data_IF_827241826778
#
_entry.id   IF_827241826778
#
_cell.length_a   1.000
_cell.length_b   1.000
_cell.length_c   1.000
_cell.angle_alpha   90.00
_cell.angle_beta   90.00
_cell.angle_gamma   90.00
#
_symmetry.space_group_name_H-M   'P 1'
#
loop_
_entity.id
_entity.type
_entity.pdbx_description
1 polymer ?
#
# COMPACT_ATOMS: atom_id res chain seq x y z
N UNK A 1 28.89 17.55 28.07
CA UNK A 1 27.53 17.89 28.58
C UNK A 1 27.73 19.46 27.57
N UNK A 2 26.63 19.92 26.96
CA UNK A 2 26.56 21.65 26.54
C UNK A 2 25.92 22.06 27.94
N UNK A 3 26.15 23.25 28.47
CA UNK A 3 25.64 23.99 29.53
C UNK A 3 23.95 23.58 29.43
N UNK A 4 23.37 23.64 28.61
CA UNK A 4 21.87 23.69 28.63
C UNK A 4 21.60 21.87 28.75
N UNK A 5 22.19 21.35 28.87
CA UNK A 5 22.07 19.72 29.01
C UNK A 5 22.26 18.53 27.90
N UNK A 6 21.90 19.16 26.60
CA UNK A 6 22.03 18.42 25.44
C UNK A 6 23.07 17.65 24.84
N UNK A 7 22.72 16.68 23.99
CA UNK A 7 24.36 15.62 24.13
C UNK A 7 24.56 16.21 22.30
N UNK A 8 26.03 16.85 22.59
CA UNK A 8 26.46 16.82 21.26
C UNK A 8 27.18 16.20 20.84
N UNK A 9 27.74 15.64 19.32
CA UNK A 9 28.98 14.74 19.02
C UNK A 9 30.35 15.80 18.81
N UNK A 10 31.26 15.69 19.56
CA UNK A 10 32.54 16.61 19.10
C UNK A 10 33.91 15.76 19.43
N UNK A 11 34.19 16.18 17.97
CA UNK A 11 35.57 15.77 18.25
C UNK A 11 36.65 16.68 17.54
N UNK A 12 37.30 16.89 18.62
CA UNK A 12 38.94 17.71 18.84
C UNK A 12 40.09 17.02 17.74
N UNK A 13 40.45 17.55 16.88
CA UNK A 13 42.07 17.27 16.32
C UNK A 13 42.72 18.51 15.69
N UNK A 14 43.41 17.72 14.82
CA UNK A 14 44.59 18.83 14.52
C UNK A 14 45.08 18.47 13.33
N UNK A 15 45.57 19.64 12.88
CA UNK A 15 45.92 19.67 11.00
C UNK A 15 47.13 19.78 10.75
N UNK A 16 48.20 19.22 10.34
CA UNK A 16 49.23 18.97 10.19
C UNK A 16 50.12 19.45 11.58
N UNK A 17 49.81 19.32 12.22
CA UNK A 17 50.31 19.68 13.52
C UNK A 17 50.42 20.90 14.22
N UNK A 18 49.66 22.10 13.40
CA UNK A 18 49.63 23.62 13.08
C UNK A 18 48.34 24.27 13.24
N UNK A 19 47.25 23.85 12.95
CA UNK A 19 46.14 24.03 13.43
C UNK A 19 45.11 22.64 14.02
N UNK A 20 44.55 23.73 15.40
CA UNK A 20 43.98 22.85 16.20
C UNK A 20 42.27 22.99 16.16
N UNK A 21 41.45 22.55 15.62
CA UNK A 21 39.95 22.07 15.21
C UNK A 21 39.03 21.49 15.80
N UNK A 22 37.80 22.16 16.33
CA UNK A 22 36.77 21.02 16.96
C UNK A 22 36.07 21.10 15.37
N UNK A 23 35.54 19.71 15.41
CA UNK A 23 34.24 19.25 14.47
C UNK A 23 33.14 18.92 15.79
N UNK A 24 31.67 19.60 15.29
CA UNK A 24 30.60 18.94 16.01
C UNK A 24 29.48 18.45 15.21
N UNK A 25 29.08 17.69 15.24
CA UNK A 25 27.79 17.04 14.62
C UNK A 25 26.65 17.20 15.28
N UNK A 26 25.66 18.04 14.78
CA UNK A 26 24.38 18.04 15.28
C UNK A 26 23.31 17.96 14.37
N UNK A 27 22.25 17.29 14.45
CA UNK A 27 21.06 17.32 13.64
C UNK A 27 20.97 19.40 13.36
N UNK A 28 20.08 19.30 12.05
CA UNK A 28 19.69 20.63 11.70
C UNK A 28 18.47 21.04 12.84
N UNK A 29 17.91 20.13 13.32
CA UNK A 29 16.96 20.74 14.44
C UNK A 29 17.41 21.57 15.75
N UNK A 30 18.52 20.17 16.05
CA UNK A 30 19.28 20.95 17.20
C UNK A 30 20.00 22.15 16.95
N UNK A 31 20.85 22.15 15.72
CA UNK A 31 20.82 23.95 15.04
C UNK A 31 20.15 25.06 15.83
N UNK A 32 18.87 24.62 14.95
CA UNK A 32 17.83 26.02 14.74
C UNK A 32 17.19 26.40 16.76
N UNK A 33 17.08 25.26 17.12
CA UNK A 33 16.58 25.11 18.48
C UNK A 33 17.88 26.35 19.35
N UNK A 34 19.36 25.75 19.07
CA UNK A 34 20.80 26.17 19.74
C UNK A 34 20.80 27.63 19.29
N UNK A 35 20.33 28.26 18.20
CA UNK A 35 20.50 29.29 17.82
C UNK A 35 19.44 30.33 18.45
N UNK A 36 18.08 29.79 18.68
CA UNK A 36 16.78 30.69 18.95
C UNK A 36 17.34 30.91 20.84
N UNK A 37 17.70 29.53 21.60
CA UNK A 37 18.01 29.76 22.90
C UNK A 37 19.10 30.12 22.91
N UNK A 38 20.17 30.13 22.10
CA UNK A 38 21.37 31.42 22.78
C UNK A 38 21.15 33.13 22.26
N UNK A 39 20.39 33.16 21.37
CA UNK A 39 19.61 34.66 21.38
C UNK A 39 18.73 35.21 22.61
N UNK A 40 17.52 34.30 22.39
CA UNK A 40 16.78 34.71 23.37
C UNK A 40 16.86 34.23 24.85
N UNK A 41 17.46 33.44 25.33
CA UNK A 41 18.13 32.78 27.06
C UNK A 41 19.22 33.22 27.18
N UNK A 42 20.53 32.72 26.60
CA UNK A 42 21.67 32.96 27.21
C UNK A 42 22.64 34.30 26.71
N UNK A 43 22.10 34.86 25.64
CA UNK A 43 22.44 36.38 25.35
C UNK A 43 22.06 37.43 26.54
N UNK A 44 20.74 37.50 26.90
CA UNK A 44 20.17 38.51 27.39
C UNK A 44 20.78 38.40 28.75
N UNK A 45 21.64 39.90 28.61
CA UNK A 45 22.24 40.09 29.64
C UNK A 45 21.56 41.42 30.74
N UNK A 46 20.21 41.95 30.18
CA UNK A 46 19.05 42.41 30.92
C UNK A 46 18.29 41.51 31.90
N UNK A 47 17.82 41.83 33.05
CA UNK A 47 16.98 41.15 33.43
C UNK A 47 15.45 40.88 33.70
N UNK A 48 14.94 39.44 33.22
CA UNK A 48 13.97 39.05 32.52
C UNK A 48 12.81 38.21 33.48
N UNK A 49 12.14 38.98 34.20
CA UNK A 49 11.00 38.67 35.25
C UNK A 49 10.47 37.83 34.03
N UNK A 50 10.83 37.18 33.11
CA UNK A 50 9.52 35.87 31.91
C UNK A 50 10.79 35.00 32.24
N UNK A 51 12.00 35.03 32.63
CA UNK A 51 13.06 34.26 31.98
C UNK A 51 13.10 32.70 31.98
N UNK A 52 12.16 32.15 33.06
CA UNK A 52 11.96 30.92 33.83
C UNK A 52 10.82 30.15 32.58
N UNK A 53 10.18 30.84 32.44
CA UNK A 53 8.68 30.79 31.78
C UNK A 53 9.24 30.44 30.02
N UNK A 54 9.74 31.29 29.77
CA UNK A 54 10.73 31.46 28.32
C UNK A 54 11.77 30.46 28.41
N UNK A 55 12.60 29.74 28.80
CA UNK A 55 13.10 28.24 29.26
C UNK A 55 12.43 27.49 29.27
N UNK A 56 11.44 27.28 30.29
CA UNK A 56 10.28 26.00 30.03
C UNK A 56 9.86 25.75 28.52
N UNK A 57 9.23 27.47 27.93
CA UNK A 57 8.94 27.11 26.71
C UNK A 57 10.01 26.49 25.43
N UNK A 58 10.90 26.96 25.96
CA UNK A 58 12.30 26.95 24.76
C UNK A 58 12.56 25.63 24.99
N UNK A 59 12.53 24.87 26.14
CA UNK A 59 12.79 23.56 26.64
C UNK A 59 11.60 22.54 25.75
N UNK A 60 9.82 22.99 25.79
CA UNK A 60 9.26 22.55 25.52
C UNK A 60 9.40 22.16 23.48
N UNK A 61 9.80 23.13 23.11
CA UNK A 61 10.03 23.50 21.49
C UNK A 61 11.06 22.12 21.33
N UNK A 62 12.17 22.15 22.38
CA UNK A 62 13.21 21.10 21.87
C UNK A 62 12.34 19.88 21.68
N UNK A 63 11.91 19.59 22.81
CA UNK A 63 11.38 18.29 22.71
C UNK A 63 10.39 17.41 21.88
N UNK A 64 9.80 18.68 20.98
CA UNK A 64 8.63 18.80 20.12
C UNK A 64 9.70 17.99 18.81
N UNK A 65 10.77 19.15 18.19
CA UNK A 65 11.43 19.17 17.57
C UNK A 65 12.47 17.49 17.16
N UNK A 66 12.34 16.86 18.65
CA UNK A 66 13.30 16.16 19.02
C UNK A 66 12.66 14.80 18.67
N UNK A 67 11.20 14.98 18.92
CA UNK A 67 10.25 13.83 18.77
C UNK A 67 9.80 13.66 17.68
N UNK A 68 9.92 14.91 16.66
CA UNK A 68 9.57 14.46 15.06
C UNK A 68 11.37 14.58 14.58
N UNK A 69 11.89 14.98 14.54
CA UNK A 69 13.57 14.34 13.99
C UNK A 69 13.62 12.39 14.10
N UNK A 70 13.01 12.23 15.53
CA UNK A 70 13.22 10.77 15.73
C UNK A 70 12.06 10.03 14.72
N UNK A 71 11.26 10.53 14.70
CA UNK A 71 10.31 10.25 13.76
C UNK A 71 10.20 10.36 11.95
N UNK A 72 10.93 11.10 11.86
CA UNK A 72 11.60 11.22 10.46
C UNK A 72 12.49 10.29 10.24
N UNK A 73 13.52 9.92 11.26
CA UNK A 73 14.69 8.48 10.76
C UNK A 73 13.82 7.50 11.14
N UNK A 74 12.88 7.05 11.73
CA UNK A 74 11.81 5.79 11.55
C UNK A 74 11.33 5.65 10.39
N UNK A 75 11.03 6.67 9.50
CA UNK A 75 10.29 6.70 8.39
C UNK A 75 11.59 6.07 7.45
N UNK A 76 12.86 6.89 7.31
CA UNK A 76 14.70 6.41 7.33
C UNK A 76 14.70 5.52 6.96
N UNK A 77 14.92 4.81 8.24
CA UNK A 77 15.06 3.88 8.79
C UNK A 77 14.17 2.21 8.17
N UNK A 78 13.08 2.51 7.89
CA UNK A 78 11.81 1.54 8.09
C UNK A 78 12.60 0.78 6.60
N UNK A 79 12.97 -0.41 7.27
CA UNK A 79 12.77 -2.04 6.19
C UNK A 79 11.79 -2.12 5.65
N UNK A 80 12.10 -2.35 4.58
CA UNK A 80 10.95 -3.04 3.66
C UNK A 80 10.60 -4.97 3.37
N UNK A 81 9.48 -4.86 3.85
CA UNK A 81 9.71 -7.06 3.66
C UNK A 81 10.20 -7.32 2.44
N UNK A 82 10.23 -8.37 1.67
CA UNK A 82 10.21 -8.69 0.27
C UNK A 82 9.19 -8.61 -0.23
N UNK A 83 8.06 -9.13 0.03
CA UNK A 83 6.51 -8.98 -0.28
C UNK A 83 6.36 -7.23 -0.77
N UNK A 84 6.84 -6.22 0.27
CA UNK A 84 6.27 -4.76 -0.14
C UNK A 84 7.56 -4.16 -1.40
N UNK A 85 8.76 -5.10 -1.38
CA UNK A 85 10.12 -5.14 -2.61
C UNK A 85 9.37 -5.28 -3.68
N UNK A 86 8.60 -6.48 -3.38
CA UNK A 86 8.46 -7.44 -4.52
C UNK A 86 7.65 -6.56 -5.56
N UNK A 87 6.23 -6.00 -4.73
CA UNK A 87 4.62 -5.07 -5.32
C UNK A 87 5.44 -3.97 -5.60
N UNK A 88 6.50 -3.32 -4.89
CA UNK A 88 6.95 -1.79 -5.45
C UNK A 88 7.49 -1.90 -6.84
N UNK A 89 8.36 -2.94 -7.21
CA UNK A 89 9.61 -3.44 -8.27
C UNK A 89 8.40 -3.59 -9.64
N UNK A 90 7.26 -4.73 -9.29
CA UNK A 90 6.41 -4.55 -10.26
C UNK A 90 5.35 -3.63 -10.73
N UNK A 91 5.25 -2.58 -9.63
CA UNK A 91 4.84 -1.64 -9.86
C UNK A 91 5.78 -0.61 -11.12
N UNK A 92 6.86 -0.65 -10.57
CA UNK A 92 8.09 0.44 -11.11
C UNK A 92 8.00 0.07 -12.72
N UNK A 93 7.90 -1.18 -12.67
CA UNK A 93 8.02 -1.97 -14.38
C UNK A 93 6.70 -2.04 -15.35
N UNK A 94 5.24 -1.91 -14.14
CA UNK A 94 4.90 -1.52 -15.02
C UNK A 94 3.34 -0.80 -15.31
N UNK A 95 3.97 0.17 -14.22
CA UNK A 95 2.99 1.00 -14.51
C UNK A 95 3.15 1.81 -15.78
N UNK A 96 4.18 2.16 -16.58
CA UNK A 96 4.26 2.92 -17.97
C UNK A 96 3.12 2.11 -18.75
N UNK A 97 3.55 1.09 -18.97
CA UNK A 97 2.07 -0.04 -19.85
C UNK A 97 0.70 0.23 -19.41
N UNK A 98 0.57 0.19 -17.86
CA UNK A 98 -0.75 0.39 -17.52
C UNK A 98 -1.16 1.87 -17.17
N UNK A 99 -0.33 2.64 -17.46
CA UNK A 99 -0.42 4.49 -17.91
C UNK A 99 -1.00 4.66 -19.33
N UNK A 100 -0.28 4.14 -20.25
CA UNK A 100 -0.59 4.03 -21.72
C UNK A 100 -1.63 3.59 -21.92
N UNK A 101 -2.45 2.35 -21.40
CA UNK A 101 -3.77 1.87 -21.52
C UNK A 101 -4.56 2.86 -20.63
N UNK A 102 -4.48 3.04 -19.32
CA UNK A 102 -5.75 3.84 -18.64
C UNK A 102 -5.53 5.16 -19.26
N UNK A 103 -4.81 5.45 -19.50
CA UNK A 103 -4.22 7.69 -19.94
C UNK A 103 -4.54 8.34 -18.04
N UNK A 104 -4.33 8.06 -17.16
CA UNK A 104 -4.15 8.21 -16.02
C UNK A 104 -2.93 8.06 -14.91
N UNK A 105 -2.33 9.12 -14.71
CA UNK A 105 -1.42 9.11 -13.73
C UNK A 105 -1.57 8.65 -12.54
N UNK A 106 -2.75 8.46 -11.96
CA UNK A 106 -3.39 8.30 -10.51
C UNK A 106 -3.50 6.55 -10.15
N UNK A 107 -2.10 6.24 -10.58
CA UNK A 107 -2.20 4.51 -10.40
C UNK A 107 -2.38 4.08 -9.22
N UNK A 108 -1.61 4.32 -7.92
CA UNK A 108 -1.00 4.40 -7.09
C UNK A 108 -2.24 2.56 -5.77
N UNK A 109 -3.56 3.68 -5.81
CA UNK A 109 -4.53 3.34 -5.50
C UNK A 109 -4.99 1.85 -6.13
N UNK A 110 -4.90 1.83 -7.48
CA UNK A 110 -5.42 0.88 -8.54
C UNK A 110 -4.32 0.02 -8.09
N UNK A 111 -3.15 0.01 -8.17
CA UNK A 111 -2.11 -1.02 -7.28
C UNK A 111 -2.29 -1.63 -6.28
N UNK A 112 -2.51 -0.91 -5.48
CA UNK A 112 -2.90 -0.86 -3.74
C UNK A 112 -4.14 -1.65 -3.69
N UNK A 113 -4.69 -1.70 -4.41
CA UNK A 113 -6.53 -2.66 -4.73
C UNK A 113 -5.90 -3.56 -4.82
N UNK A 114 -5.07 -4.13 -6.33
CA UNK A 114 -4.83 -4.89 -6.94
C UNK A 114 -4.09 -5.93 -5.97
N UNK A 115 -3.29 -5.18 -5.46
CA UNK A 115 -1.90 -6.41 -4.45
C UNK A 115 -3.10 -6.59 -3.01
N UNK A 116 -4.20 -5.91 -2.88
CA UNK A 116 -5.08 -6.98 -1.61
C UNK A 116 -5.95 -7.27 -1.93
N UNK A 117 -6.49 -7.16 -3.09
CA UNK A 117 -7.21 -8.58 -3.53
C UNK A 117 -6.59 -10.02 -4.12
N UNK A 118 -5.43 -9.84 -4.64
CA UNK A 118 -4.71 -10.94 -5.01
C UNK A 118 -3.46 -11.42 -4.01
N UNK A 119 -3.72 -11.61 -3.00
CA UNK A 119 -2.92 -12.27 -2.25
C UNK A 119 -2.62 -13.81 -1.58
N UNK A 120 -3.15 -14.61 -3.02
CA UNK A 120 -2.68 -15.90 -2.46
C UNK A 120 -1.04 -16.25 -3.05
N UNK A 121 -0.12 -17.10 -2.71
CA UNK A 121 0.98 -17.88 -2.50
C UNK A 121 0.84 -17.27 -3.82
N UNK A 122 0.44 -18.36 -5.11
CA UNK A 122 0.17 -18.22 -6.16
C UNK A 122 0.59 -16.79 -7.05
N UNK A 123 -0.35 -15.98 -6.53
CA UNK A 123 0.08 -14.54 -7.12
C UNK A 123 1.03 -14.02 -6.73
N UNK A 124 1.30 -14.15 -5.87
CA UNK A 124 2.63 -13.44 -5.16
C UNK A 124 4.07 -14.10 -6.05
N UNK A 125 4.01 -15.56 -6.56
CA UNK A 125 5.12 -16.25 -7.37
C UNK A 125 5.13 -15.91 -8.64
N UNK A 126 4.16 -15.78 -9.30
CA UNK A 126 3.87 -15.05 -10.43
C UNK A 126 4.28 -13.50 -10.79
N UNK A 127 3.89 -12.71 -9.85
CA UNK A 127 4.52 -11.73 -10.14
C UNK A 127 6.09 -11.88 -9.48
N UNK A 128 6.80 -11.98 -8.67
CA UNK A 128 7.97 -12.80 -8.42
C UNK A 128 8.58 -13.14 -9.76
N UNK A 129 7.85 -14.28 -10.81
CA UNK A 129 8.81 -14.95 -12.00
C UNK A 129 8.63 -13.00 -12.68
N UNK A 130 7.46 -12.84 -13.28
CA UNK A 130 7.12 -11.39 -14.06
C UNK A 130 8.51 -10.48 -13.88
N UNK A 131 8.48 -9.95 -12.40
CA UNK A 131 9.47 -9.25 -12.01
C UNK A 131 11.34 -10.05 -12.13
N UNK A 132 11.45 -11.06 -12.03
CA UNK A 132 12.86 -11.72 -12.52
C UNK A 132 13.55 -11.65 -13.79
N UNK A 133 12.37 -12.18 -14.74
CA UNK A 133 12.77 -11.95 -16.54
C UNK A 133 12.72 -10.58 -16.87
N UNK A 134 12.00 -9.61 -16.19
CA UNK A 134 11.88 -8.01 -16.75
C UNK A 134 12.79 -7.23 -15.59
N UNK A 135 13.70 -8.31 -14.57
CA UNK A 135 15.34 -7.73 -14.74
C UNK A 135 16.45 -8.10 -15.28
N UNK A 136 15.90 -9.16 -15.85
CA UNK A 136 16.59 -10.03 -16.73
C UNK A 136 16.73 -9.56 -18.36
N UNK A 137 15.62 -8.75 -18.23
CA UNK A 137 15.52 -8.11 -20.20
C UNK A 137 15.02 -9.72 -20.68
N UNK A 138 13.92 -10.35 -20.33
CA UNK A 138 13.43 -11.53 -20.99
C UNK A 138 12.26 -11.62 -21.14
N UNK A 139 11.64 -12.12 -21.86
CA UNK A 139 10.41 -12.49 -22.54
C UNK A 139 9.66 -13.29 -20.92
N UNK A 140 8.96 -12.51 -20.37
CA UNK A 140 7.76 -13.89 -19.55
C UNK A 140 6.55 -14.02 -20.30
N UNK A 141 6.67 -15.33 -19.93
CA UNK A 141 5.32 -16.23 -20.26
C UNK A 141 4.37 -15.92 -19.92
N UNK A 142 2.96 -14.95 -20.01
CA UNK A 142 1.78 -15.40 -19.00
C UNK A 142 1.38 -16.34 -18.80
N UNK A 143 0.64 -16.25 -17.67
CA UNK A 143 0.17 -17.77 -16.64
C UNK A 143 -1.14 -17.58 -17.52
N UNK A 144 -1.18 -19.10 -17.69
CA UNK A 144 -2.47 -19.90 -18.32
C UNK A 144 -3.93 -19.77 -17.36
N UNK A 145 -5.30 -19.30 -17.94
CA UNK A 145 -6.14 -19.04 -16.28
C UNK A 145 -7.26 -20.11 -16.93
N UNK A 146 -7.74 -20.80 -16.02
CA UNK A 146 -8.94 -21.70 -16.61
C UNK A 146 -10.34 -21.32 -16.39
N UNK A 147 -11.02 -20.99 -17.49
CA UNK A 147 -12.42 -20.45 -17.40
C UNK A 147 -13.36 -21.38 -17.53
N UNK A 148 -13.13 -22.67 -17.92
CA UNK A 148 -14.11 -23.87 -18.20
C UNK A 148 -15.65 -24.54 -17.24
N UNK A 149 -15.33 -24.03 -16.01
CA UNK A 149 -16.13 -24.20 -14.96
C UNK A 149 -16.93 -22.89 -14.81
N UNK A 150 -18.02 -22.62 -15.56
CA UNK A 150 -18.82 -21.76 -15.01
C UNK A 150 -20.09 -22.12 -14.62
N UNK A 151 -20.26 -21.93 -12.79
CA UNK A 151 -21.88 -22.20 -13.28
C UNK A 151 -22.67 -20.73 -12.58
N UNK A 152 -23.75 -21.02 -12.46
CA UNK A 152 -24.36 -19.62 -12.41
C UNK A 152 -24.16 -18.80 -11.19
N UNK A 153 -24.01 -18.70 -10.19
CA UNK A 153 -23.32 -18.03 -9.36
C UNK A 153 -22.08 -16.80 -9.54
N UNK A 154 -20.89 -17.30 -10.67
CA UNK A 154 -19.97 -16.75 -11.07
C UNK A 154 -20.37 -15.82 -12.17
N UNK A 155 -21.39 -16.36 -13.18
CA UNK A 155 -22.07 -15.76 -13.92
C UNK A 155 -22.73 -14.39 -13.43
N UNK A 156 -23.45 -14.43 -12.32
CA UNK A 156 -24.19 -13.52 -11.38
C UNK A 156 -23.48 -12.41 -10.94
N UNK A 157 -22.32 -12.91 -10.35
CA UNK A 157 -21.94 -12.03 -9.96
C UNK A 157 -21.21 -11.10 -10.53
N UNK A 158 -20.43 -11.74 -11.85
CA UNK A 158 -20.46 -10.84 -12.87
C UNK A 158 -20.85 -9.81 -13.60
N UNK A 159 -22.26 -10.20 -13.54
CA UNK A 159 -23.46 -8.79 -14.21
C UNK A 159 -23.58 -8.08 -12.81
N UNK A 160 -23.29 -8.71 -11.77
CA UNK A 160 -23.58 -7.81 -10.46
C UNK A 160 -22.02 -6.35 -10.23
N UNK A 161 -20.97 -7.36 -10.66
CA UNK A 161 -19.66 -6.21 -10.96
C UNK A 161 -19.73 -5.49 -11.76
N UNK A 162 -19.96 -5.85 -12.71
CA UNK A 162 -19.96 -4.64 -14.19
C UNK A 162 -21.24 -3.62 -14.33
N UNK A 163 -22.56 -4.14 -13.39
CA UNK A 163 -23.42 -3.13 -12.97
C UNK A 163 -22.94 -1.75 -11.98
N UNK A 164 -22.68 -2.55 -10.85
CA UNK A 164 -22.23 -1.80 -9.49
C UNK A 164 -21.20 -0.91 -9.65
N UNK A 165 -20.18 -1.47 -10.11
CA UNK A 165 -18.84 -0.77 -10.18
C UNK A 165 -18.66 0.06 -11.23
N UNK A 166 -17.23 0.94 -11.35
CA UNK A 166 -17.28 2.08 -12.61
C UNK A 166 -16.26 1.25 -12.98
N UNK A 167 -16.46 1.11 -14.66
CA UNK A 167 -15.40 0.22 -15.76
C UNK A 167 -14.52 0.68 -15.68
N UNK A 168 -13.98 1.56 -15.45
CA UNK A 168 -13.11 2.44 -15.17
C UNK A 168 -11.66 1.87 -14.03
N UNK A 169 -12.08 1.65 -13.01
CA UNK A 169 -11.81 0.99 -11.91
C UNK A 169 -11.36 -0.56 -12.15
N UNK A 170 -12.03 -1.38 -12.79
CA UNK A 170 -12.08 -2.37 -13.00
C UNK A 170 -11.16 -3.08 -14.45
N UNK A 171 -11.30 -1.52 -15.16
CA UNK A 171 -10.35 -1.94 -16.16
C UNK A 171 -8.87 -1.69 -16.29
N UNK A 172 -8.42 -0.75 -14.75
CA UNK A 172 -7.22 -0.67 -14.01
C UNK A 172 -6.78 -1.73 -13.55
N UNK A 173 -7.27 -2.60 -12.80
CA UNK A 173 -7.34 -3.78 -12.38
C UNK A 173 -7.01 -5.05 -13.42
N UNK A 174 -7.68 -5.34 -14.28
CA UNK A 174 -7.64 -5.75 -15.95
C UNK A 174 -6.31 -5.86 -16.53
N UNK A 175 -6.09 -4.28 -16.77
CA UNK A 175 -4.95 -4.03 -17.48
C UNK A 175 -3.50 -4.44 -16.56
N UNK A 176 -3.88 -4.15 -15.09
CA UNK A 176 -2.80 -4.93 -14.19
C UNK A 176 -2.46 -6.70 -14.33
N UNK A 177 -3.98 -7.47 -14.37
CA UNK A 177 -3.61 -8.60 -14.90
C UNK A 177 -3.40 -8.65 -16.06
N UNK A 178 -3.65 -8.05 -17.24
CA UNK A 178 -3.39 -8.86 -18.80
C UNK A 178 -1.79 -8.62 -18.66
N UNK A 179 -0.66 -8.22 -17.72
CA UNK A 179 0.73 -8.16 -17.79
C UNK A 179 1.00 -10.21 -17.49
N UNK A 180 0.57 -10.39 -16.38
CA UNK A 180 0.96 -12.07 -15.98
C UNK A 180 0.03 -13.16 -15.92
N UNK A 181 -1.23 -12.71 -16.74
CA UNK A 181 -2.16 -13.47 -16.98
C UNK A 181 -2.67 -13.83 -18.26
N UNK A 182 -2.44 -14.45 -18.66
CA UNK A 182 -3.27 -15.31 -20.09
C UNK A 182 -4.79 -14.45 -20.64
N UNK A 183 -5.08 -12.89 -20.24
CA UNK A 183 -6.54 -12.43 -20.15
C UNK A 183 -6.40 -11.22 -21.36
N UNK A 184 -6.78 -11.53 -22.24
CA UNK A 184 -6.64 -10.51 -23.48
C UNK A 184 -7.70 -9.63 -23.54
N UNK A 185 -9.00 -10.52 -22.83
CA UNK A 185 -10.52 -9.70 -23.34
C UNK A 185 -10.85 -9.18 -21.72
N UNK A 186 -11.09 -8.20 -21.58
CA UNK A 186 -12.00 -7.15 -20.48
C UNK A 186 -13.12 -8.30 -20.13
N UNK A 187 -13.82 -8.93 -20.75
CA UNK A 187 -15.04 -9.70 -20.16
C UNK A 187 -14.54 -11.04 -19.43
N UNK A 188 -13.40 -11.59 -20.02
CA UNK A 188 -12.84 -12.75 -19.75
C UNK A 188 -12.00 -12.76 -18.16
N UNK A 189 -11.90 -11.38 -18.52
CA UNK A 189 -11.07 -10.93 -16.82
C UNK A 189 -12.67 -10.30 -16.04
N UNK A 190 -13.34 -10.05 -15.87
CA UNK A 190 -14.51 -9.98 -14.85
C UNK A 190 -15.33 -11.28 -14.52
N UNK A 191 -14.93 -12.63 -15.75
CA UNK A 191 -15.35 -14.28 -15.31
C UNK A 191 -14.20 -14.57 -14.37
N UNK A 192 -12.79 -14.46 -14.79
CA UNK A 192 -11.81 -14.43 -13.85
C UNK A 192 -12.00 -14.08 -12.56
N UNK A 193 -11.90 -13.17 -12.45
CA UNK A 193 -12.75 -12.09 -11.13
C UNK A 193 -13.82 -12.87 -9.97
N UNK A 194 -14.92 -12.50 -10.52
CA UNK A 194 -15.83 -13.12 -9.91
C UNK A 194 -15.07 -14.74 -9.83
N UNK A 195 -14.46 -15.45 -10.51
CA UNK A 195 -14.34 -16.99 -9.88
C UNK A 195 -13.59 -16.51 -8.96
N UNK A 196 -12.52 -16.16 -8.68
CA UNK A 196 -11.42 -15.48 -7.97
C UNK A 196 -12.18 -15.21 -7.01
N UNK A 197 -13.14 -14.06 -6.46
CA UNK A 197 -13.40 -13.79 -5.64
C UNK A 197 -14.62 -15.10 -4.40
N UNK A 198 -15.25 -15.50 -5.11
CA UNK A 198 -16.40 -16.81 -5.04
C UNK A 198 -14.72 -17.71 -4.06
N UNK A 199 -14.23 -18.29 -4.92
CA UNK A 199 -12.77 -19.19 -4.46
C UNK A 199 -12.71 -18.49 -2.91
N UNK A 200 -12.30 -17.20 -2.85
CA UNK A 200 -11.27 -16.59 -1.63
C UNK A 200 -12.55 -16.13 -0.32
N UNK A 201 -14.05 -16.48 -0.59
CA UNK A 201 -14.60 -16.31 0.31
C UNK A 201 -15.11 -17.39 1.01
N UNK A 202 -14.22 -18.74 0.33
CA UNK A 202 -14.73 -19.98 1.09
C UNK A 202 -16.04 -20.50 0.64
N UNK A 203 -17.31 -20.06 -0.03
CA UNK A 203 -18.14 -20.32 -0.75
C UNK A 203 -17.76 -21.30 -1.93
N UNK A 204 -17.80 -22.77 -1.69
CA UNK A 204 -17.37 -23.95 -2.33
C UNK A 204 -18.42 -23.56 -3.92
N UNK A 205 -17.69 -24.11 -4.99
CA UNK A 205 -18.44 -24.50 -6.23
C UNK A 205 -19.14 -25.39 -5.37
N UNK A 206 -20.76 -25.37 -5.42
CA UNK A 206 -21.78 -26.53 -5.22
C UNK A 206 -22.28 -26.94 -6.46
N UNK A 207 -21.58 -27.57 -6.97
CA UNK A 207 -22.08 -28.48 -8.26
C UNK A 207 -23.51 -28.80 -7.97
N UNK A 208 -24.34 -28.37 -8.68
CA UNK A 208 -25.22 -28.62 -8.98
C UNK A 208 -25.54 -30.10 -9.62
N UNK A 209 -24.57 -31.02 -8.95
CA UNK A 209 -24.61 -32.68 -9.28
C UNK A 209 -26.40 -33.12 -8.65
N UNK A 210 -27.21 -33.65 -9.20
CA UNK A 210 -28.40 -34.76 -9.49
C UNK A 210 -28.66 -34.83 -8.15
N UNK A 211 -30.07 -34.02 -7.65
CA UNK A 211 -30.92 -34.65 -7.21
C UNK A 211 -32.28 -35.08 -7.63
N UNK A 212 -32.03 -36.12 -8.29
CA UNK A 212 -32.96 -37.19 -7.99
C UNK A 212 -33.23 -37.76 -7.11
N UNK A 213 -34.33 -37.45 -6.39
CA UNK A 213 -34.86 -38.45 -5.27
C UNK A 213 -35.44 -37.45 -3.96
N UNK A 214 -36.73 -37.59 -4.41
CA UNK A 214 -38.25 -37.56 -3.15
C UNK A 214 -38.52 -35.95 -2.72
N UNK A 215 -39.53 -35.84 -3.23
CA UNK A 215 -41.18 -34.82 -2.73
C UNK A 215 -40.83 -34.75 -0.57
N UNK A 216 -39.85 -33.43 -0.68
CA UNK A 216 -39.99 -32.52 0.44
C UNK A 216 -40.51 -31.17 0.49
N UNK A 217 -41.53 -30.73 0.25
CA UNK A 217 -42.21 -29.27 0.27
C UNK A 217 -41.52 -28.58 1.76
N UNK A 218 -40.26 -27.63 1.48
CA UNK A 218 -40.09 -26.73 1.59
C UNK A 218 -39.83 -25.88 1.13
N UNK A 219 -40.72 -24.68 0.68
CA UNK A 219 -40.70 -23.52 -0.09
C UNK A 219 -40.06 -22.39 0.17
N UNK A 220 -38.69 -22.65 1.28
CA UNK A 220 -37.98 -21.62 1.57
C UNK A 220 -36.69 -21.40 1.56
N UNK A 221 -35.94 -22.02 -0.04
CA UNK A 221 -34.56 -21.81 -0.08
C UNK A 221 -34.03 -20.92 -1.04
N UNK A 222 -34.82 -19.84 -0.98
CA UNK A 222 -34.42 -18.73 -2.13
C UNK A 222 -33.99 -17.84 -1.65
N UNK A 223 -33.79 -17.53 -0.13
CA UNK A 223 -32.46 -16.20 0.78
C UNK A 223 -31.15 -16.60 0.80
N UNK A 224 -30.82 -17.91 0.83
CA UNK A 224 -28.98 -17.71 1.12
C UNK A 224 -28.06 -17.36 0.05
N UNK A 225 -28.59 -16.90 -1.27
CA UNK A 225 -28.10 -16.75 -2.38
C UNK A 225 -27.56 -15.45 -2.40
N UNK A 226 -28.62 -14.59 -2.08
CA UNK A 226 -27.95 -12.83 -1.82
C UNK A 226 -27.24 -12.29 -0.84
N UNK A 227 -27.00 -13.09 0.31
CA UNK A 227 -25.98 -12.15 1.76
C UNK A 227 -24.64 -12.69 1.10
N UNK A 228 -24.15 -13.37 0.64
CA UNK A 228 -22.63 -14.38 -0.06
C UNK A 228 -22.35 -13.57 -0.49
N UNK A 229 -23.19 -13.15 -2.13
CA UNK A 229 -22.71 -12.12 -2.86
C UNK A 229 -22.63 -10.73 -2.44
N UNK A 230 -23.50 -9.98 -1.89
CA UNK A 230 -23.42 -9.29 -1.20
C UNK A 230 -22.28 -8.58 -0.22
N UNK A 231 -22.01 -9.86 0.75
CA UNK A 231 -20.60 -9.49 1.04
C UNK A 231 -19.85 -9.60 0.57
N UNK A 232 -19.11 -10.27 -0.83
CA UNK A 232 -18.33 -9.98 -1.92
C UNK A 232 -18.56 -8.79 -2.16
N UNK A 233 -19.21 -8.43 -2.69
CA UNK A 233 -19.76 -6.56 -3.40
C UNK A 233 -19.01 -5.91 -2.20
N UNK A 234 -19.10 -6.24 -1.44
CA UNK A 234 -18.95 -4.99 -0.19
C UNK A 234 -17.39 -5.36 0.07
N UNK A 235 -16.71 -6.21 -0.10
CA UNK A 235 -15.63 -6.31 0.08
C UNK A 235 -14.43 -5.93 -0.79
N UNK A 236 -14.96 -6.07 -2.15
CA UNK A 236 -14.60 -5.92 -3.27
C UNK A 236 -14.22 -4.08 -3.18
N UNK A 237 -15.83 -3.35 -2.68
CA UNK A 237 -15.92 -2.11 -2.69
C UNK A 237 -15.00 -1.12 -1.82
N UNK A 238 -14.73 -1.74 -0.57
CA UNK A 238 -13.51 -1.54 0.38
C UNK A 238 -12.53 -1.97 -0.31
N UNK A 239 -12.11 -2.80 -1.57
CA UNK A 239 -10.61 -2.42 -1.90
C UNK A 239 -10.46 -1.70 -2.98
N UNK A 240 -11.22 -1.92 -3.99
CA UNK A 240 -11.31 -1.20 -4.98
C UNK A 240 -11.88 0.10 -5.00
N UNK A 241 -13.12 0.62 -4.09
CA UNK A 241 -13.45 1.74 -4.51
C UNK A 241 -14.54 2.10 -5.72
N UNK A 242 -15.42 2.62 -5.80
CA UNK A 242 -15.77 3.06 -7.30
C UNK A 242 -17.31 2.41 -7.12
N UNK A 243 -17.95 1.71 -6.30
CA UNK A 243 -18.98 1.48 -6.52
C UNK A 243 -20.31 2.68 -6.59
N UNK A 244 -21.16 2.65 -7.57
CA UNK A 244 -22.19 3.05 -7.78
C UNK A 244 -23.59 3.22 -6.71
N UNK A 245 -23.41 3.77 -5.82
CA UNK A 245 -24.40 3.87 -4.83
C UNK A 245 -26.03 4.12 -5.36
N UNK A 246 -26.69 3.19 -5.00
CA UNK A 246 -27.90 3.49 -5.52
C UNK A 246 -28.82 4.86 -5.17
#
# INVERSE_FOLDING_TARGET
MQKNGHQIYKLSGMYKQTICFEIQIKSIMHNMWGEVEHKTIYKNRNYDANISSKKAITEGIFNILQASDKQLLSIFKEKYEEKQLLQALFYERTKQFVYDKCKTDILAKHYSAYFNLFTRSEDLEVMKQYVAYSLLEQEFSRKEVELNDLNSAICELKIRIKKEFREYNLKCLFYISEIILMIDEFEAFLTYLSKYLIEQSGYGVVDEEEFEGEDVFDEDTFEESDDYQESILVLLNQKIGGRKCE
#
